data_IF_088918359158
#
_entry.id   IF_088918359158
#
_cell.length_a   1.000
_cell.length_b   1.000
_cell.length_c   1.000
_cell.angle_alpha   90.00
_cell.angle_beta   90.00
_cell.angle_gamma   90.00
#
_symmetry.space_group_name_H-M   'P 1'
#
loop_
_entity.id
_entity.type
_entity.pdbx_description
1 polymer ?
#
# COMPACT_ATOMS: atom_id res chain seq x y z
N UNK A 1 10.03 28.67 -11.87
CA UNK A 1 11.52 28.93 -10.75
C UNK A 1 10.47 28.97 -9.73
N UNK A 2 9.80 28.22 -8.85
CA UNK A 2 9.03 27.83 -7.59
C UNK A 2 9.38 29.07 -6.86
N UNK A 3 8.68 30.38 -6.56
CA UNK A 3 8.62 30.85 -5.30
C UNK A 3 8.92 29.80 -4.03
N UNK A 4 9.26 30.59 -2.62
CA UNK A 4 8.92 29.72 -1.69
C UNK A 4 8.06 30.31 -0.53
N UNK A 5 7.41 29.21 0.04
CA UNK A 5 5.84 29.66 0.44
C UNK A 5 6.11 31.08 0.77
N UNK A 6 6.99 31.63 1.94
CA UNK A 6 7.62 32.85 2.15
C UNK A 6 7.00 33.97 1.58
N UNK A 7 7.73 33.82 0.39
CA UNK A 7 7.44 34.95 -0.89
C UNK A 7 5.79 35.24 -1.29
N UNK A 8 5.13 33.49 -1.71
CA UNK A 8 3.89 33.82 -1.39
C UNK A 8 3.03 34.32 -0.62
N UNK A 9 3.30 34.22 0.65
CA UNK A 9 2.66 34.99 1.68
C UNK A 9 2.45 36.41 1.56
N UNK A 10 3.99 37.06 1.65
CA UNK A 10 4.72 38.39 1.80
C UNK A 10 4.01 38.84 0.53
N UNK A 11 3.57 38.70 -0.74
CA UNK A 11 2.60 38.70 -1.75
C UNK A 11 0.80 39.26 -1.51
N UNK A 12 1.12 38.67 -0.37
CA UNK A 12 -0.71 39.59 0.29
C UNK A 12 -0.61 40.81 0.55
N UNK A 13 0.51 41.36 0.96
CA UNK A 13 0.81 42.73 0.99
C UNK A 13 0.35 43.43 0.50
N UNK A 14 -1.40 44.24 0.34
CA UNK A 14 -1.38 45.23 -0.66
C UNK A 14 -0.66 46.03 -1.38
N UNK A 15 0.67 46.60 -0.68
CA UNK A 15 1.23 47.74 -1.34
C UNK A 15 2.16 46.92 -2.55
N UNK A 16 1.90 45.95 -2.78
CA UNK A 16 3.28 44.46 -3.91
C UNK A 16 1.85 44.23 -4.78
N UNK A 17 0.84 45.41 -5.02
CA UNK A 17 0.11 44.94 -6.65
C UNK A 17 0.56 44.83 -7.65
N UNK A 18 1.51 45.79 -8.09
CA UNK A 18 2.73 45.84 -9.12
C UNK A 18 2.96 44.22 -9.41
N UNK A 19 4.10 44.26 -8.26
CA UNK A 19 4.80 42.28 -8.13
C UNK A 19 3.57 41.07 -8.81
N UNK A 20 2.47 41.61 -7.85
CA UNK A 20 1.22 40.22 -8.01
C UNK A 20 0.97 40.75 -9.53
N UNK A 21 0.86 42.00 -10.05
CA UNK A 21 0.51 42.06 -11.47
C UNK A 21 1.35 41.21 -12.40
N UNK A 22 2.57 40.61 -12.10
CA UNK A 22 3.70 40.63 -12.71
C UNK A 22 3.22 38.89 -12.81
N UNK A 23 2.58 38.53 -11.68
CA UNK A 23 2.14 36.74 -11.65
C UNK A 23 1.16 36.41 -12.77
N UNK A 24 1.59 36.11 -13.65
CA UNK A 24 0.42 35.12 -14.84
C UNK A 24 -0.47 33.86 -13.97
N UNK A 25 -1.23 33.70 -14.73
CA UNK A 25 -2.53 32.85 -14.70
C UNK A 25 -1.65 31.39 -14.66
N UNK A 26 -0.59 31.07 -16.08
CA UNK A 26 -0.09 29.74 -16.22
C UNK A 26 1.03 29.77 -15.38
N UNK A 27 1.64 30.96 -14.02
CA UNK A 27 2.49 30.85 -13.44
C UNK A 27 1.97 29.91 -12.23
N UNK A 28 0.58 30.69 -11.71
CA UNK A 28 0.06 30.23 -10.30
C UNK A 28 -0.58 28.94 -10.96
N UNK A 29 -0.90 28.45 -12.46
CA UNK A 29 -1.51 26.87 -12.49
C UNK A 29 0.11 26.10 -12.51
N UNK A 30 1.20 26.45 -13.12
CA UNK A 30 2.22 25.58 -12.88
C UNK A 30 2.78 25.41 -11.52
N UNK A 31 2.40 25.70 -10.58
CA UNK A 31 2.30 26.15 -9.12
C UNK A 31 1.95 24.95 -8.76
N UNK A 32 0.36 25.24 -8.63
CA UNK A 32 -0.25 24.06 -8.47
C UNK A 32 -0.73 22.68 -8.88
N UNK A 33 -0.24 22.47 -10.46
CA UNK A 33 0.10 21.35 -11.01
C UNK A 33 1.59 20.89 -10.82
N UNK A 34 2.73 21.53 -9.40
CA UNK A 34 3.80 21.00 -9.40
C UNK A 34 3.83 20.30 -8.07
N UNK A 35 2.89 21.20 -7.24
CA UNK A 35 2.23 20.97 -6.14
C UNK A 35 2.03 19.32 -6.14
N UNK A 36 0.87 19.22 -7.11
CA UNK A 36 -0.11 18.12 -7.66
C UNK A 36 0.79 16.46 -7.55
N UNK A 37 1.97 16.58 -8.70
CA UNK A 37 2.94 15.89 -8.89
C UNK A 37 3.79 15.44 -8.08
N UNK A 38 4.30 16.64 -7.10
CA UNK A 38 5.00 16.18 -5.80
C UNK A 38 4.46 15.81 -5.03
N UNK A 39 2.99 15.87 -4.39
CA UNK A 39 2.44 15.27 -3.34
C UNK A 39 2.15 13.70 -3.95
N UNK A 40 1.93 13.53 -5.40
CA UNK A 40 1.95 12.28 -5.88
C UNK A 40 3.14 11.29 -5.88
N UNK A 41 3.96 11.49 -6.22
CA UNK A 41 5.02 11.31 -6.10
C UNK A 41 5.55 10.53 -4.49
N UNK A 42 5.34 11.73 -2.77
CA UNK A 42 5.55 11.37 -1.96
C UNK A 42 4.72 10.43 -1.91
N UNK A 43 3.50 10.08 -1.93
CA UNK A 43 2.32 9.46 -1.59
C UNK A 43 2.82 8.09 -2.49
N UNK A 44 3.67 7.83 -3.50
CA UNK A 44 3.94 6.51 -4.16
C UNK A 44 5.43 5.91 -3.16
N UNK A 45 6.16 6.63 -2.62
CA UNK A 45 7.09 6.35 -1.99
C UNK A 45 6.67 5.98 -0.72
N UNK A 46 5.66 6.89 0.30
CA UNK A 46 5.21 6.06 1.15
C UNK A 46 4.56 4.89 1.36
N UNK A 47 3.84 5.04 0.12
CA UNK A 47 3.47 3.42 -0.27
C UNK A 47 4.33 2.59 -0.26
N UNK A 48 5.41 2.42 -1.42
CA UNK A 48 6.43 1.62 -1.25
C UNK A 48 7.23 1.48 -0.32
N UNK A 49 7.19 2.24 0.84
CA UNK A 49 7.94 1.84 2.08
C UNK A 49 6.94 0.98 2.98
N UNK A 50 5.58 1.25 3.01
CA UNK A 50 4.80 0.11 3.47
C UNK A 50 5.11 -1.19 3.25
N UNK A 51 5.05 -1.31 1.59
CA UNK A 51 5.02 -2.38 0.94
C UNK A 51 6.45 -3.31 1.80
N UNK A 52 7.55 -2.28 2.02
CA UNK A 52 8.29 -3.33 2.01
C UNK A 52 8.81 -3.13 3.91
N UNK A 53 8.21 -2.80 5.00
CA UNK A 53 7.86 -3.29 5.69
C UNK A 53 7.07 -4.35 6.00
N UNK A 54 5.45 -4.75 5.00
CA UNK A 54 5.24 -5.72 4.79
C UNK A 54 5.90 -6.80 4.49
N UNK A 55 6.51 -6.52 3.35
CA UNK A 55 7.72 -7.67 2.87
C UNK A 55 8.22 -8.19 3.77
N UNK A 56 8.85 -7.28 4.27
CA UNK A 56 9.64 -8.30 6.35
C UNK A 56 9.02 -8.95 6.87
N UNK A 57 7.75 -8.21 7.09
CA UNK A 57 7.10 -9.53 7.90
C UNK A 57 6.55 -10.51 6.81
N UNK A 58 6.83 -10.49 5.81
CA UNK A 58 6.41 -11.88 4.86
C UNK A 58 7.77 -12.91 4.90
N UNK A 59 9.28 -12.29 4.87
CA UNK A 59 9.96 -13.02 5.03
C UNK A 59 10.27 -13.58 6.57
N UNK A 60 10.23 -13.07 7.27
CA UNK A 60 10.14 -13.78 8.81
C UNK A 60 9.18 -15.04 8.75
N UNK A 61 7.82 -14.80 8.14
CA UNK A 61 7.19 -15.55 8.21
C UNK A 61 7.71 -16.98 7.23
N UNK A 62 8.17 -16.67 6.16
CA UNK A 62 8.96 -17.79 5.04
C UNK A 62 9.60 -18.35 5.61
N UNK A 63 10.50 -17.76 6.13
CA UNK A 63 11.56 -18.35 7.51
C UNK A 63 11.47 -18.96 8.15
N UNK A 64 10.76 -18.77 9.16
CA UNK A 64 10.15 -19.51 10.25
C UNK A 64 9.61 -20.96 9.59
N UNK A 65 8.50 -20.60 8.42
CA UNK A 65 7.95 -21.99 7.91
C UNK A 65 9.03 -22.56 6.94
N UNK A 66 10.10 -22.09 6.66
CA UNK A 66 11.39 -23.16 6.14
C UNK A 66 11.38 -23.63 7.24
N UNK A 67 12.37 -23.43 8.43
CA UNK A 67 13.14 -23.98 9.04
C UNK A 67 11.90 -25.42 9.67
N UNK A 68 10.64 -25.07 10.19
CA UNK A 68 9.99 -25.94 10.57
C UNK A 68 9.80 -27.12 9.72
N UNK A 69 9.64 -26.51 8.00
CA UNK A 69 9.31 -27.94 7.28
C UNK A 69 10.77 -28.74 7.09
N UNK A 70 11.96 -28.60 7.35
CA UNK A 70 13.06 -29.53 7.76
C UNK A 70 12.99 -30.55 8.60
N UNK A 71 12.16 -29.86 9.62
CA UNK A 71 11.95 -30.97 10.76
C UNK A 71 10.63 -31.34 11.01
N UNK A 72 9.57 -30.85 10.33
CA UNK A 72 8.35 -31.58 10.14
C UNK A 72 7.50 -32.76 9.53
N UNK A 73 6.82 -33.58 10.07
CA UNK A 73 6.06 -34.43 9.21
C UNK A 73 4.96 -33.90 8.02
N UNK A 74 4.83 -34.20 7.07
CA UNK A 74 3.89 -33.57 5.81
C UNK A 74 2.36 -33.39 7.02
N UNK A 75 2.46 -33.91 7.64
CA UNK A 75 1.01 -33.44 8.63
C UNK A 75 1.36 -31.77 9.25
N UNK A 76 2.26 -31.99 9.58
CA UNK A 76 3.15 -30.63 10.81
C UNK A 76 3.18 -28.98 9.82
N UNK A 77 3.38 -29.67 8.60
CA UNK A 77 3.76 -28.35 7.39
C UNK A 77 2.72 -27.46 7.24
N UNK A 78 2.39 -26.35 7.78
CA UNK A 78 1.67 -25.01 7.29
C UNK A 78 1.21 -25.52 5.69
N UNK A 79 0.08 -25.36 5.38
CA UNK A 79 -0.78 -25.12 4.50
C UNK A 79 -0.93 -23.70 3.68
N UNK A 80 -0.81 -22.43 4.54
CA UNK A 80 -1.13 -21.22 4.48
C UNK A 80 0.21 -20.54 4.31
N UNK A 81 -0.04 -19.62 3.10
CA UNK A 81 1.15 -18.85 2.65
C UNK A 81 0.63 -17.34 2.80
N UNK A 82 1.24 -16.21 2.73
CA UNK A 82 1.61 -14.98 2.71
C UNK A 82 1.92 -14.68 1.07
N UNK A 83 1.87 -13.23 0.84
CA UNK A 83 2.16 -12.51 0.02
C UNK A 83 1.93 -11.00 0.15
N UNK A 84 3.12 -9.92 -0.27
CA UNK A 84 2.64 -8.67 -0.27
C UNK A 84 3.08 -8.04 -1.78
N UNK A 85 1.96 -7.40 -2.25
CA UNK A 85 2.27 -6.44 -3.28
C UNK A 85 1.55 -5.04 -3.78
N UNK A 86 2.14 -3.97 -4.45
CA UNK A 86 1.32 -2.85 -5.09
C UNK A 86 0.63 -3.48 -6.12
N UNK A 87 -0.83 -3.21 -5.97
CA UNK A 87 -1.89 -3.51 -7.52
C UNK A 87 -2.16 -2.19 -7.54
N UNK A 88 -1.99 -1.09 -8.72
CA UNK A 88 -2.09 0.63 -8.54
C UNK A 88 -1.54 1.40 -7.83
N UNK A 89 -2.34 1.67 -7.35
CA UNK A 89 -1.86 2.50 -6.29
C UNK A 89 -2.39 2.24 -4.75
N UNK A 90 -2.65 0.49 -4.47
CA UNK A 90 -3.16 -0.05 -3.37
C UNK A 90 -2.16 -1.32 -2.56
N UNK A 91 -1.98 -0.97 -1.47
CA UNK A 91 -0.99 -2.12 -0.66
C UNK A 91 -1.99 -3.53 -0.68
N UNK A 92 -1.54 -4.61 -0.91
CA UNK A 92 -1.64 -5.95 -0.96
C UNK A 92 -0.81 -6.63 -0.03
N UNK A 93 -1.31 -6.64 1.47
CA UNK A 93 -0.67 -7.66 2.08
C UNK A 93 -2.33 -8.82 2.36
N UNK A 94 -1.47 -10.77 2.05
CA UNK A 94 -2.67 -11.27 1.78
C UNK A 94 -2.45 -12.85 2.23
N UNK A 95 -3.22 -13.28 2.92
CA UNK A 95 -2.93 -14.85 3.04
C UNK A 95 -3.73 -15.52 2.09
N UNK A 96 -3.36 -17.03 1.61
CA UNK A 96 -3.92 -17.94 0.68
C UNK A 96 -3.55 -19.35 1.19
N UNK A 97 -4.48 -20.24 0.85
CA UNK A 97 -4.22 -21.71 1.31
C UNK A 97 -3.35 -22.42 0.20
N UNK A 98 -2.46 -23.12 0.42
CA UNK A 98 -1.77 -23.91 -0.57
C UNK A 98 -2.87 -25.51 -0.33
N UNK A 99 -2.44 -26.48 -1.49
CA UNK A 99 -3.02 -27.67 -1.68
C UNK A 99 -2.16 -27.92 -2.79
N UNK A 100 -1.38 -29.31 -1.98
CA UNK A 100 -0.19 -29.62 -3.54
C UNK A 100 -1.06 -31.24 -3.80
N UNK A 101 -0.83 -30.93 -5.22
CA UNK A 101 -1.63 -32.17 -6.12
C UNK A 101 -1.06 -33.06 -6.82
N UNK A 102 -1.02 -33.81 -6.98
CA UNK A 102 -0.18 -35.22 -7.93
C UNK A 102 -0.93 -35.28 -8.99
N UNK A 103 -0.55 -34.80 -10.09
CA UNK A 103 -1.20 -34.84 -11.17
C UNK A 103 -0.85 -36.04 -12.03
N UNK A 104 0.23 -36.90 -11.45
CA UNK A 104 0.70 -37.88 -12.26
C UNK A 104 1.58 -38.79 -11.13
N UNK A 105 1.42 -40.06 -11.07
CA UNK A 105 2.45 -40.59 -9.65
C UNK A 105 3.80 -40.95 -10.63
N UNK A 106 4.24 -40.40 -9.18
CA UNK A 106 5.87 -40.21 -9.02
C UNK A 106 6.67 -39.02 -9.32
N UNK A 107 5.75 -37.81 -10.13
CA UNK A 107 5.75 -36.54 -10.37
C UNK A 107 5.38 -36.05 -8.74
N UNK A 108 6.57 -34.59 -8.92
CA UNK A 108 6.65 -33.48 -8.30
C UNK A 108 5.17 -32.62 -7.67
N UNK A 109 4.48 -32.70 -6.43
CA UNK A 109 3.68 -32.43 -6.38
C UNK A 109 3.53 -30.53 -6.85
N UNK A 110 2.54 -30.46 -7.40
CA UNK A 110 2.15 -29.36 -8.06
C UNK A 110 1.44 -28.51 -6.93
N UNK A 111 1.63 -27.12 -6.84
CA UNK A 111 0.81 -26.38 -5.76
C UNK A 111 0.14 -25.44 -6.17
N UNK A 112 -1.22 -25.11 -5.32
CA UNK A 112 -2.50 -24.89 -5.75
C UNK A 112 -2.97 -23.61 -4.57
N UNK A 113 -2.86 -22.33 -5.08
CA UNK A 113 -2.92 -21.52 -3.66
C UNK A 113 -4.16 -21.25 -4.15
N UNK A 114 -5.01 -20.76 -3.10
CA UNK A 114 -6.26 -20.49 -2.77
C UNK A 114 -6.63 -19.24 -2.33
N UNK A 115 -6.93 -18.25 -2.50
CA UNK A 115 -6.91 -16.78 -2.09
C UNK A 115 -7.99 -16.79 -0.70
N UNK A 116 -7.35 -16.77 0.66
CA UNK A 116 -8.51 -16.29 1.69
C UNK A 116 -9.17 -15.30 1.57
N UNK A 117 -10.42 -15.10 1.89
CA UNK A 117 -11.03 -13.69 2.26
C UNK A 117 -10.54 -13.06 3.19
N UNK A 118 -10.12 -12.01 3.61
CA UNK A 118 -10.25 -11.11 4.76
C UNK A 118 -11.55 -11.18 5.44
N UNK A 119 -12.47 -10.65 4.75
CA UNK A 119 -13.76 -9.79 5.09
C UNK A 119 -13.56 -8.29 5.65
N UNK A 120 -13.92 -8.13 6.29
CA UNK A 120 -14.14 -6.76 6.93
C UNK A 120 -13.54 -6.35 7.59
N UNK A 121 -12.94 -4.68 7.58
CA UNK A 121 -11.75 -4.36 8.30
C UNK A 121 -10.36 -5.22 7.57
N UNK A 122 -9.68 -4.20 8.61
CA UNK A 122 -7.94 -4.26 8.09
C UNK A 122 -7.36 -5.44 8.66
N UNK A 123 -7.70 -6.16 9.61
CA UNK A 123 -7.64 -7.92 10.15
C UNK A 123 -8.00 -8.82 9.46
N UNK A 124 -7.36 -10.01 9.16
CA UNK A 124 -8.24 -11.05 9.02
C UNK A 124 -8.67 -12.14 10.46
N UNK A 125 -9.71 -12.52 10.34
CA UNK A 125 -9.62 -13.25 11.43
C UNK A 125 -9.41 -14.86 11.70
N UNK A 126 -8.90 -15.00 13.13
CA UNK A 126 -8.32 -16.28 13.38
C UNK A 126 -8.63 -17.84 12.92
N UNK A 127 -9.75 -17.73 12.77
CA UNK A 127 -11.01 -18.60 12.62
C UNK A 127 -10.49 -19.41 11.35
N UNK A 128 -10.08 -18.51 10.41
CA UNK A 128 -9.73 -18.84 8.79
C UNK A 128 -8.38 -19.89 9.17
N UNK A 129 -7.54 -19.81 10.25
CA UNK A 129 -6.24 -20.28 10.19
C UNK A 129 -6.49 -21.22 11.27
N UNK A 130 -8.02 -22.04 11.96
CA UNK A 130 -7.86 -22.81 12.78
C UNK A 130 -7.71 -24.53 12.82
N UNK A 131 -7.48 -24.75 11.74
CA UNK A 131 -6.93 -25.87 11.01
C UNK A 131 -4.79 -26.07 11.00
N UNK A 132 -4.70 -25.01 10.92
CA UNK A 132 -3.10 -24.48 10.73
C UNK A 132 -2.57 -25.32 11.72
N UNK A 133 -1.01 -26.18 12.30
CA UNK A 133 -0.67 -26.01 13.57
C UNK A 133 -0.44 -24.63 14.53
N UNK A 134 -0.15 -25.58 15.44
CA UNK A 134 -0.16 -24.07 16.68
C UNK A 134 1.09 -23.66 16.54
N UNK A 135 2.26 -23.30 16.03
CA UNK A 135 3.67 -22.98 15.71
C UNK A 135 2.78 -21.75 14.37
N UNK A 136 2.25 -22.19 13.53
CA UNK A 136 1.97 -21.60 12.22
C UNK A 136 0.77 -20.85 12.82
N UNK A 137 -0.34 -21.11 13.53
CA UNK A 137 -1.28 -20.06 13.73
C UNK A 137 -0.33 -18.87 14.22
N UNK A 138 0.30 -18.92 16.01
CA UNK A 138 1.29 -17.93 16.12
C UNK A 138 1.94 -16.83 15.38
N UNK A 139 2.50 -17.12 14.92
CA UNK A 139 3.83 -16.63 13.47
C UNK A 139 2.52 -16.15 12.46
N UNK A 140 1.09 -16.74 12.15
CA UNK A 140 0.38 -16.16 11.39
C UNK A 140 -0.20 -14.92 12.23
N UNK A 141 -0.81 -14.87 13.18
CA UNK A 141 -1.34 -14.06 14.73
C UNK A 141 -0.50 -13.10 14.33
N UNK A 142 0.95 -13.02 14.56
CA UNK A 142 2.13 -11.98 15.15
C UNK A 142 2.04 -11.30 13.68
N UNK A 143 2.79 -12.09 12.54
CA UNK A 143 2.49 -11.32 10.91
C UNK A 143 0.87 -10.53 10.82
N UNK A 144 -0.12 -10.92 10.80
CA UNK A 144 -1.20 -10.16 10.79
C UNK A 144 -1.47 -9.07 11.83
N UNK A 145 -0.97 -9.21 12.77
CA UNK A 145 -1.43 -8.22 13.43
C UNK A 145 -0.72 -6.86 13.07
N UNK A 146 0.97 -7.02 12.16
CA UNK A 146 1.49 -5.83 11.63
C UNK A 146 0.75 -5.48 10.12
N UNK A 147 0.68 -6.97 9.95
CA UNK A 147 -0.66 -6.53 8.19
C UNK A 147 -2.01 -5.21 8.89
N UNK A 148 -2.23 -5.78 9.94
CA UNK A 148 -3.60 -4.88 10.03
C UNK A 148 -3.16 -3.27 9.93
N UNK A 149 -2.18 -3.08 10.83
CA UNK A 149 -2.13 -1.84 10.56
C UNK A 149 -0.88 -1.46 9.68
N UNK A 150 -0.20 -1.71 8.75
CA UNK A 150 0.27 -1.50 7.87
C UNK A 150 -0.68 -1.12 6.71
N UNK A 151 -2.10 -1.97 6.42
CA UNK A 151 -3.08 -1.96 5.64
C UNK A 151 -4.12 -0.64 5.86
N UNK A 152 -3.97 -0.21 7.24
CA UNK A 152 -4.47 0.82 8.03
C UNK A 152 -3.38 1.81 7.74
N UNK A 153 -2.47 2.16 7.75
CA UNK A 153 -1.30 3.00 6.94
C UNK A 153 -1.68 3.16 5.11
N UNK A 154 -2.03 2.27 4.96
CA UNK A 154 -2.13 2.21 3.28
C UNK A 154 -3.76 2.98 2.88
N UNK A 155 -4.72 2.89 3.42
CA UNK A 155 -6.00 3.17 3.73
C UNK A 155 -6.42 4.65 4.02
N UNK A 156 -4.72 5.06 5.09
CA UNK A 156 -5.26 6.37 5.03
C UNK A 156 -4.37 6.90 3.80
N UNK A 157 -3.22 6.53 3.47
CA UNK A 157 -2.70 7.07 2.18
C UNK A 157 -3.46 7.41 1.08
N UNK A 158 -4.67 5.70 0.79
CA UNK A 158 -5.71 5.98 -0.41
C UNK A 158 -6.56 7.55 -0.13
N UNK A 159 -6.71 8.08 0.99
CA UNK A 159 -7.65 8.73 1.17
C UNK A 159 -6.86 10.24 1.35
N UNK A 160 -5.77 10.45 1.42
CA UNK A 160 -4.89 11.64 0.81
C UNK A 160 -5.07 11.76 -0.79
N UNK A 161 -4.78 10.56 -1.28
CA UNK A 161 -4.56 10.66 -2.79
C UNK A 161 -6.16 10.98 -3.24
N UNK A 162 -7.20 10.34 -2.71
CA UNK A 162 -8.55 11.14 -3.11
C UNK A 162 -8.84 12.17 -3.19
N UNK A 163 -8.08 12.99 -2.24
CA UNK A 163 -8.62 14.28 -1.60
C UNK A 163 -7.68 15.30 -2.71
N UNK A 164 -6.09 14.47 -2.80
CA UNK A 164 -5.31 15.02 -4.07
C UNK A 164 -6.01 15.39 -5.28
N UNK A 165 -6.61 14.17 -5.73
CA UNK A 165 -7.73 14.28 -6.93
C UNK A 165 -8.65 14.72 -7.43
N UNK A 166 -8.91 15.35 -6.17
CA UNK A 166 -10.23 16.04 -6.02
C UNK A 166 -9.70 17.54 -6.04
N UNK A 167 -8.67 18.35 -5.60
CA UNK A 167 -8.02 19.26 -5.78
C UNK A 167 -7.65 19.40 -6.81
N UNK A 168 -6.66 18.09 -7.63
CA UNK A 168 -6.13 18.42 -8.96
C UNK A 168 -7.47 18.96 -10.33
N UNK A 169 -8.78 17.88 -10.02
CA UNK A 169 -9.85 18.22 -10.29
C UNK A 169 -10.33 19.65 -10.14
N UNK A 170 -10.02 20.40 -9.05
CA UNK A 170 -10.88 21.74 -9.30
C UNK A 170 -9.79 22.44 -9.87
N UNK A 171 -8.61 22.60 -9.75
CA UNK A 171 -7.36 23.56 -10.96
C UNK A 171 -7.63 22.84 -12.36
N UNK A 172 -7.91 22.15 -12.80
CA UNK A 172 -8.40 21.85 -14.20
C UNK A 172 -9.51 22.03 -14.55
N UNK A 173 -10.60 22.73 -13.38
CA UNK A 173 -12.21 23.46 -13.76
C UNK A 173 -11.60 24.79 -14.08
N UNK A 174 -11.06 25.59 -13.42
CA UNK A 174 -10.46 27.19 -13.47
C UNK A 174 -10.11 27.44 -14.89
N UNK A 175 -9.20 26.32 -15.09
CA UNK A 175 -8.93 26.30 -16.75
C UNK A 175 -9.67 26.42 -18.25
N UNK A 176 -11.16 25.65 -17.34
CA UNK A 176 -11.52 25.45 -18.56
C UNK A 176 -12.66 26.65 -18.96
N UNK A 177 -13.18 27.37 -18.34
CA UNK A 177 -14.39 28.60 -17.89
C UNK A 177 -13.54 29.46 -19.13
N UNK A 178 -12.35 29.26 -19.12
CA UNK A 178 -11.40 30.26 -19.94
C UNK A 178 -11.26 30.11 -22.02
N UNK A 179 -11.97 29.32 -22.02
CA UNK A 179 -12.31 29.30 -23.58
C UNK A 179 -13.55 29.20 -24.40
#
# INVERSE_FOLDING_TARGET
MSLPTERWLDLLDPKLEEERSEITEDLLEAEGREFVAEVRSKLDHALAVLAVEAQQEADMYWNAHKSAREEASEDEQGRVGTRVRILGVSLVAEWYRNRFVEQVPGQKKRVLSTHIKKGRGHAYSMSHFKKEPVWAQELIQQVETRYAVLRQRATALAKIRRALNEYERQLNKTHSDEV
#
